data_IF_343410466149
#
_entry.id   IF_343410466149
#
_cell.length_a   1.000
_cell.length_b   1.000
_cell.length_c   1.000
_cell.angle_alpha   90.00
_cell.angle_beta   90.00
_cell.angle_gamma   90.00
#
_symmetry.space_group_name_H-M   'P 1'
#
loop_
_entity.id
_entity.type
_entity.pdbx_description
1 polymer ?
#
# COMPACT_ATOMS: atom_id res chain seq x y z
N UNK A 1 -20.10 -21.02 8.02
CA UNK A 1 -19.95 -20.15 9.27
C UNK A 1 -18.12 -20.02 9.96
N UNK A 2 -17.37 -20.88 9.30
CA UNK A 2 -15.99 -20.19 9.89
C UNK A 2 -15.78 -18.88 8.37
N UNK A 3 -16.15 -19.22 7.18
CA UNK A 3 -16.23 -17.59 6.26
C UNK A 3 -16.65 -16.83 7.07
N UNK A 4 -17.95 -17.14 7.65
CA UNK A 4 -18.75 -15.74 7.72
C UNK A 4 -18.04 -14.94 9.09
N UNK A 5 -17.46 -15.47 10.06
CA UNK A 5 -17.08 -14.92 11.18
C UNK A 5 -15.70 -14.52 10.55
N UNK A 6 -15.34 -15.20 9.79
CA UNK A 6 -13.66 -14.48 9.44
C UNK A 6 -14.17 -12.94 8.25
N UNK A 7 -14.95 -13.03 8.23
CA UNK A 7 -15.75 -11.62 7.19
C UNK A 7 -16.09 -10.69 8.39
N UNK A 8 -17.06 -11.32 9.33
CA UNK A 8 -17.27 -10.21 10.42
C UNK A 8 -15.99 -9.96 11.61
N UNK A 9 -14.87 -10.18 11.37
CA UNK A 9 -13.92 -10.04 12.28
C UNK A 9 -12.73 -9.09 11.12
N UNK A 10 -12.56 -9.20 9.63
CA UNK A 10 -12.10 -8.61 8.68
C UNK A 10 -12.75 -7.15 8.73
N UNK A 11 -14.25 -7.17 8.81
CA UNK A 11 -15.37 -6.07 9.25
C UNK A 11 -14.75 -5.04 10.31
N UNK A 12 -14.57 -5.59 11.42
CA UNK A 12 -14.11 -5.47 12.55
C UNK A 12 -13.05 -4.72 12.94
N UNK A 13 -11.85 -5.41 12.36
CA UNK A 13 -10.46 -5.40 12.15
C UNK A 13 -10.31 -4.09 11.58
N UNK A 14 -10.91 -3.39 10.34
CA UNK A 14 -11.02 -1.94 10.02
C UNK A 14 -11.26 -0.99 10.88
N UNK A 15 -11.88 -1.12 11.76
CA UNK A 15 -12.49 -0.48 13.09
C UNK A 15 -11.42 -0.35 14.44
N UNK A 16 -10.60 -1.42 14.60
CA UNK A 16 -9.77 -1.31 15.56
C UNK A 16 -8.79 -1.47 14.91
N UNK A 17 -7.65 -0.93 14.95
CA UNK A 17 -6.24 -0.57 14.68
C UNK A 17 -5.33 -1.93 15.26
N UNK A 18 -5.19 -2.73 14.56
CA UNK A 18 -4.61 -3.44 15.06
C UNK A 18 -3.67 -3.70 15.90
N UNK A 19 -3.05 -3.69 16.90
CA UNK A 19 -2.07 -3.75 17.97
C UNK A 19 -1.63 -4.87 18.52
N UNK A 20 -0.52 -5.37 19.45
CA UNK A 20 -0.21 -6.33 19.66
C UNK A 20 -1.31 -7.02 20.75
N UNK A 21 -1.73 -6.02 21.41
CA UNK A 21 -2.63 -6.16 22.64
C UNK A 21 -4.14 -6.32 22.15
N UNK A 22 -4.56 -5.92 20.99
CA UNK A 22 -5.86 -6.46 20.56
C UNK A 22 -5.49 -7.48 19.51
N UNK A 23 -4.86 -8.15 19.52
CA UNK A 23 -4.37 -9.69 18.52
C UNK A 23 -4.94 -10.72 19.90
N UNK A 24 -4.70 -10.20 20.55
CA UNK A 24 -4.28 -11.39 21.81
C UNK A 24 -5.89 -11.31 22.43
N UNK A 25 -6.64 -10.15 22.80
CA UNK A 25 -7.55 -10.16 22.89
C UNK A 25 -8.57 -10.66 22.05
N UNK A 26 -8.57 -10.67 20.65
CA UNK A 26 -9.65 -11.15 19.51
C UNK A 26 -9.19 -12.70 19.60
N UNK A 27 -7.79 -12.98 20.16
CA UNK A 27 -7.47 -14.51 20.17
C UNK A 27 -8.39 -15.14 21.31
N UNK A 28 -8.43 -14.43 22.37
CA UNK A 28 -9.27 -15.01 23.52
C UNK A 28 -10.53 -15.07 22.98
N UNK A 29 -11.27 -13.98 22.59
CA UNK A 29 -12.82 -14.07 21.99
C UNK A 29 -12.82 -15.21 20.87
N UNK A 30 -11.99 -15.47 20.33
CA UNK A 30 -12.40 -16.50 19.02
C UNK A 30 -12.36 -18.15 20.28
N UNK A 31 -11.06 -18.07 20.98
CA UNK A 31 -11.84 -19.39 22.03
C UNK A 31 -12.97 -19.39 22.80
N UNK A 32 -13.36 -18.48 23.12
CA UNK A 32 -14.80 -18.64 24.03
C UNK A 32 -15.57 -18.47 23.58
N UNK A 33 -15.92 -18.00 21.98
CA UNK A 33 -16.89 -18.03 21.20
C UNK A 33 -17.14 -18.66 20.53
N UNK A 34 -16.13 -19.32 19.75
CA UNK A 34 -16.27 -20.17 18.74
C UNK A 34 -15.39 -21.58 19.07
N UNK A 35 -14.76 -21.83 20.18
CA UNK A 35 -14.41 -23.25 20.90
C UNK A 35 -12.95 -23.68 19.69
N UNK A 36 -12.51 -22.69 19.10
CA UNK A 36 -11.57 -22.60 18.16
C UNK A 36 -10.13 -23.33 18.75
N UNK A 37 -9.65 -24.30 18.59
CA UNK A 37 -8.45 -24.90 19.20
C UNK A 37 -7.41 -23.72 19.05
N UNK A 38 -6.32 -23.94 19.62
CA UNK A 38 -5.40 -22.72 19.80
C UNK A 38 -4.27 -22.55 18.44
N UNK A 39 -4.17 -24.10 17.46
CA UNK A 39 -3.37 -23.99 16.06
C UNK A 39 -4.84 -23.34 15.18
N UNK A 40 -6.28 -23.52 15.32
CA UNK A 40 -6.90 -22.65 14.16
C UNK A 40 -7.12 -21.10 14.50
N UNK A 41 -6.58 -20.41 16.02
CA UNK A 41 -6.73 -18.89 16.43
C UNK A 41 -5.43 -18.61 15.97
N UNK A 42 -4.34 -19.39 16.05
CA UNK A 42 -2.90 -18.72 15.36
C UNK A 42 -3.34 -19.08 13.59
N UNK A 43 -3.86 -19.66 13.07
CA UNK A 43 -3.68 -19.60 11.17
C UNK A 43 -4.61 -18.58 11.24
N UNK A 44 -5.57 -18.33 11.91
CA UNK A 44 -6.77 -17.24 11.81
C UNK A 44 -5.58 -15.76 11.79
N UNK A 45 -5.38 -15.51 12.87
CA UNK A 45 -4.55 -14.43 12.97
C UNK A 45 -3.40 -14.56 11.61
N UNK A 46 -2.37 -15.42 11.49
CA UNK A 46 -1.45 -15.34 10.35
C UNK A 46 -1.72 -15.42 8.95
N UNK A 47 -3.38 -15.93 8.94
CA UNK A 47 -3.87 -15.18 7.32
C UNK A 47 -4.47 -14.19 7.66
N UNK A 48 -5.07 -13.33 8.31
CA UNK A 48 -5.33 -11.71 8.92
C UNK A 48 -4.15 -11.07 8.33
N UNK A 49 -2.87 -11.59 9.14
CA UNK A 49 -1.46 -10.72 8.99
C UNK A 49 -1.13 -10.91 7.31
N UNK A 50 -1.17 -11.63 7.08
CA UNK A 50 -0.36 -11.82 5.35
C UNK A 50 -1.61 -11.04 4.41
N UNK A 51 -3.17 -10.94 4.31
CA UNK A 51 -4.14 -10.69 4.00
C UNK A 51 -4.00 -9.23 4.04
N UNK A 52 -3.57 -8.68 5.02
CA UNK A 52 -3.54 -7.24 5.79
C UNK A 52 -1.94 -6.24 4.81
N UNK A 53 -1.00 -7.52 5.24
CA UNK A 53 0.27 -7.10 3.98
C UNK A 53 -0.06 -7.33 3.05
N UNK A 54 -0.42 -7.98 2.23
CA UNK A 54 -1.20 -7.61 1.06
C UNK A 54 -2.23 -6.83 0.32
N UNK A 55 -3.19 -6.88 1.07
CA UNK A 55 -3.59 -5.17 0.72
C UNK A 55 -3.35 -3.57 1.38
N UNK A 56 -2.31 -3.60 2.23
CA UNK A 56 -1.54 -2.38 2.35
C UNK A 56 -1.01 -2.40 1.13
N UNK A 57 0.33 -3.30 0.61
CA UNK A 57 1.12 -3.06 -0.45
C UNK A 57 0.31 -2.48 -1.54
N UNK A 58 -1.16 -3.22 -1.76
CA UNK A 58 -2.36 -2.76 -2.91
C UNK A 58 -2.84 -1.79 -3.13
N UNK A 59 -2.96 -1.10 -1.68
CA UNK A 59 -3.37 0.20 -1.19
C UNK A 59 -2.28 1.61 -1.41
N UNK A 60 -0.89 1.20 -1.42
CA UNK A 60 0.47 2.04 -1.59
C UNK A 60 0.31 2.09 -2.71
N UNK A 61 0.35 1.16 -3.28
CA UNK A 61 0.38 1.45 -4.99
C UNK A 61 -0.76 1.96 -5.71
N UNK A 62 -2.39 1.94 -5.18
CA UNK A 62 -2.85 2.62 -6.01
C UNK A 62 -3.12 3.93 -5.18
N UNK A 63 -2.09 4.07 -3.77
CA UNK A 63 -2.45 5.82 -3.26
C UNK A 63 -1.22 6.73 -4.40
N UNK A 64 0.11 5.99 -4.98
CA UNK A 64 1.23 6.61 -5.40
C UNK A 64 0.42 6.80 -6.68
N UNK A 65 -0.48 5.71 -7.38
CA UNK A 65 -1.08 5.86 -9.14
C UNK A 65 -1.44 7.07 -8.77
N UNK A 66 -2.68 7.11 -7.82
CA UNK A 66 -3.65 8.54 -8.08
C UNK A 66 -2.76 9.64 -7.81
N UNK A 67 -2.01 9.87 -6.53
CA UNK A 67 -0.86 11.07 -6.61
C UNK A 67 -0.51 11.20 -8.00
N UNK A 68 0.02 10.15 -8.28
CA UNK A 68 1.09 10.71 -9.96
C UNK A 68 -0.12 11.20 -11.44
N UNK A 69 -1.03 10.92 -11.52
CA UNK A 69 -2.19 11.26 -12.17
C UNK A 69 -2.67 12.73 -11.30
N UNK A 70 -2.64 13.00 -10.37
CA UNK A 70 -3.34 14.20 -10.08
C UNK A 70 -1.95 15.04 -10.29
N UNK A 71 -0.86 14.94 -9.65
CA UNK A 71 0.13 15.57 -10.34
C UNK A 71 0.62 15.67 -11.84
N UNK A 72 0.09 14.87 -13.00
CA UNK A 72 -0.47 15.20 -14.16
C UNK A 72 -1.27 15.62 -14.37
N UNK A 73 -2.39 15.99 -13.50
CA UNK A 73 -3.31 16.71 -13.84
C UNK A 73 -3.21 18.11 -13.91
N UNK A 74 -2.60 18.28 -12.63
CA UNK A 74 -1.87 19.81 -12.24
C UNK A 74 -0.51 19.95 -12.67
N UNK A 75 -0.39 19.65 -14.13
CA UNK A 75 1.00 20.00 -14.39
C UNK A 75 2.32 20.23 -13.56
N UNK A 76 2.55 19.24 -12.56
CA UNK A 76 3.26 19.12 -11.43
C UNK A 76 4.31 17.83 -12.37
N UNK A 77 5.71 18.08 -12.89
CA UNK A 77 6.57 17.08 -13.46
C UNK A 77 7.67 17.10 -12.80
N UNK A 78 8.07 15.67 -12.52
CA UNK A 78 9.30 15.30 -11.98
C UNK A 78 10.49 15.94 -11.86
N UNK A 79 11.07 16.28 -10.65
CA UNK A 79 12.62 17.48 -11.37
C UNK A 79 13.70 16.33 -12.57
N UNK A 80 13.80 15.55 -12.61
CA UNK A 80 14.55 14.35 -13.38
C UNK A 80 14.05 14.73 -14.88
N UNK A 81 12.61 14.87 -15.06
CA UNK A 81 12.40 15.14 -16.29
C UNK A 81 12.72 16.90 -16.58
N UNK A 82 12.87 17.58 -15.72
CA UNK A 82 13.30 19.08 -16.57
C UNK A 82 14.60 19.08 -16.66
N UNK A 83 15.35 18.28 -15.86
CA UNK A 83 17.28 18.17 -15.85
C UNK A 83 17.33 17.59 -17.13
N UNK A 84 16.60 16.50 -17.46
CA UNK A 84 17.12 15.69 -18.49
C UNK A 84 16.34 16.80 -20.14
N UNK A 85 15.29 17.90 -19.83
CA UNK A 85 15.09 18.63 -21.05
C UNK A 85 16.15 19.54 -20.96
N UNK A 86 16.65 20.05 -19.77
CA UNK A 86 17.74 21.64 -19.94
C UNK A 86 19.23 20.48 -20.52
N UNK A 87 19.46 19.29 -20.05
CA UNK A 87 20.57 18.75 -21.09
C UNK A 87 20.36 18.63 -22.56
N UNK A 88 19.08 18.48 -22.56
CA UNK A 88 18.99 18.43 -24.05
C UNK A 88 19.34 19.61 -25.23
N UNK A 89 18.73 20.82 -24.06
CA UNK A 89 18.71 21.85 -24.51
C UNK A 89 20.22 22.33 -24.50
N UNK A 90 20.86 22.10 -23.97
CA UNK A 90 22.40 22.33 -23.73
C UNK A 90 23.16 22.00 -25.01
N UNK A 91 22.75 20.64 -25.24
CA UNK A 91 23.71 19.90 -26.42
C UNK A 91 23.41 20.56 -27.90
N UNK A 92 21.95 20.55 -28.10
CA UNK A 92 21.71 21.78 -29.26
C UNK A 92 21.94 23.02 -29.13
N UNK A 93 22.47 23.79 -28.07
CA UNK A 93 22.69 24.81 -28.32
C UNK A 93 24.07 25.03 -28.46
N UNK A 94 24.81 23.94 -27.76
CA UNK A 94 26.51 23.41 -28.31
C UNK A 94 26.38 22.81 -29.84
N UNK A 95 25.86 22.49 -30.51
CA UNK A 95 25.53 21.81 -31.92
C UNK A 95 25.81 23.20 -32.43
N UNK A 96 23.96 23.74 -31.98
CA UNK A 96 24.31 25.39 -33.50
C UNK A 96 25.27 26.19 -33.09
N UNK A 97 26.05 26.45 -32.11
CA UNK A 97 27.35 27.17 -32.06
C UNK A 97 28.48 26.53 -32.67
N UNK A 98 28.26 25.17 -33.25
CA UNK A 98 29.54 24.97 -33.36
C UNK A 98 28.95 24.76 -34.93
N UNK A 99 27.57 25.00 -36.12
CA UNK A 99 27.40 25.26 -36.93
C UNK A 99 27.42 26.40 -37.51
N UNK A 100 27.75 27.71 -36.27
CA UNK A 100 27.61 28.89 -37.05
C UNK A 100 29.03 29.59 -36.99
N UNK A 101 30.09 28.91 -36.54
CA UNK A 101 31.01 28.86 -37.06
C UNK A 101 31.92 28.54 -38.63
#
# INVERSE_FOLDING_TARGET
MLEFVEKVILAGVGALTLTQDKGEELLSELKERFQLSEDEGRKLIQKLEESAKQQQARLEMLAQEEIQKAAEKIGLVPSEKLEALEARIAALEEQLSTQKQ
#
